data_IF_528343599524
#
_entry.id   IF_528343599524
#
_cell.length_a   1.000
_cell.length_b   1.000
_cell.length_c   1.000
_cell.angle_alpha   90.00
_cell.angle_beta   90.00
_cell.angle_gamma   90.00
#
_symmetry.space_group_name_H-M   'P 1'
#
loop_
_entity.id
_entity.type
_entity.pdbx_description
1 polymer ?
#
# COMPACT_ATOMS: atom_id res chain seq x y z
N UNK A 1 -33.96 8.55 -10.32
CA UNK A 1 -33.72 8.80 -8.44
C UNK A 1 -32.91 9.67 -9.28
N UNK A 2 -32.82 11.14 -8.55
CA UNK A 2 -31.77 11.93 -8.71
C UNK A 2 -30.62 11.84 -8.18
N UNK A 3 -29.31 11.49 -8.83
CA UNK A 3 -27.96 11.35 -8.40
C UNK A 3 -27.81 12.20 -7.29
N UNK A 4 -27.72 12.46 -5.84
CA UNK A 4 -27.32 13.41 -4.99
C UNK A 4 -26.06 13.59 -5.20
N UNK A 5 -25.78 14.98 -5.92
CA UNK A 5 -24.76 15.84 -6.08
C UNK A 5 -23.99 15.08 -4.80
N UNK A 6 -22.77 15.27 -4.81
CA UNK A 6 -22.20 14.88 -4.31
C UNK A 6 -21.40 16.49 -3.93
N UNK A 7 -21.67 17.09 -2.48
CA UNK A 7 -20.32 17.61 -2.18
C UNK A 7 -19.40 17.89 -2.44
N UNK A 8 -18.77 18.85 -2.97
CA UNK A 8 -17.50 19.63 -3.44
C UNK A 8 -16.82 18.69 -1.92
N UNK A 9 -16.02 17.83 -1.88
CA UNK A 9 -14.93 17.66 -1.09
C UNK A 9 -13.85 18.53 -0.27
N UNK A 10 -14.43 18.79 1.23
CA UNK A 10 -13.54 19.32 1.64
C UNK A 10 -12.08 19.45 2.09
N UNK A 11 -10.98 20.05 2.17
CA UNK A 11 -9.30 19.34 3.08
C UNK A 11 -9.99 18.55 4.07
N UNK A 12 -10.54 18.73 4.88
CA UNK A 12 -10.83 18.78 5.99
C UNK A 12 -11.00 17.12 5.83
N UNK A 13 -12.32 16.95 4.93
CA UNK A 13 -12.29 14.95 4.40
C UNK A 13 -11.58 14.64 4.16
N UNK A 14 -10.66 14.96 3.25
CA UNK A 14 -9.30 14.60 2.95
C UNK A 14 -8.08 14.19 3.74
N UNK A 15 -8.00 14.84 4.96
CA UNK A 15 -7.28 15.06 6.13
C UNK A 15 -7.89 13.61 7.06
N UNK A 16 -9.02 13.63 7.57
CA UNK A 16 -9.80 12.70 8.32
C UNK A 16 -9.74 11.61 7.28
N UNK A 17 -9.53 11.50 6.06
CA UNK A 17 -9.66 10.16 5.19
C UNK A 17 -7.98 9.49 5.14
N UNK A 18 -7.12 10.12 5.05
CA UNK A 18 -5.87 10.28 5.33
C UNK A 18 -5.36 9.51 7.13
N UNK A 19 -5.83 10.36 7.77
CA UNK A 19 -5.97 9.70 9.21
C UNK A 19 -6.23 8.26 9.53
N UNK A 20 -7.65 8.12 8.98
CA UNK A 20 -8.52 6.71 8.95
C UNK A 20 -7.84 5.72 8.36
N UNK A 21 -7.17 5.47 7.12
CA UNK A 21 -6.51 4.82 6.84
C UNK A 21 -5.38 4.14 7.53
N UNK A 22 -4.65 5.16 7.75
CA UNK A 22 -3.36 4.99 8.93
C UNK A 22 -3.98 4.15 10.02
N UNK A 23 -5.02 4.80 10.25
CA UNK A 23 -5.15 3.87 11.52
C UNK A 23 -5.95 2.80 11.50
N UNK A 24 -6.90 2.04 10.43
CA UNK A 24 -7.20 0.84 9.95
C UNK A 24 -6.07 -0.02 9.88
N UNK A 25 -4.55 0.10 9.24
CA UNK A 25 -3.51 -0.63 8.51
C UNK A 25 -2.83 -0.58 10.13
N UNK A 26 -2.72 0.27 10.99
CA UNK A 26 -2.25 -0.13 12.03
C UNK A 26 -2.62 -1.12 12.80
N UNK A 27 -4.04 -1.01 12.76
CA UNK A 27 -5.06 -1.82 13.48
C UNK A 27 -4.87 -3.46 12.87
N UNK A 28 -4.89 -3.48 11.86
CA UNK A 28 -4.85 -4.36 11.00
C UNK A 28 -3.62 -5.55 11.21
N UNK A 29 -2.10 -4.46 11.17
CA UNK A 29 -1.42 -4.98 11.71
C UNK A 29 -1.33 -5.68 13.33
N UNK A 30 -1.70 -4.93 14.40
CA UNK A 30 -2.14 -5.91 15.63
C UNK A 30 -2.72 -6.80 15.14
N UNK A 31 -4.00 -7.14 14.51
CA UNK A 31 -4.98 -7.95 14.75
C UNK A 31 -4.39 -9.50 14.19
N UNK A 32 -3.33 -8.98 12.94
CA UNK A 32 -2.63 -9.83 12.22
C UNK A 32 -1.60 -10.49 13.17
N UNK A 33 -1.00 -9.70 14.08
CA UNK A 33 0.12 -10.74 15.15
C UNK A 33 -0.83 -11.17 15.98
N UNK A 34 -1.79 -10.99 16.60
CA UNK A 34 -2.96 -11.65 17.48
C UNK A 34 -3.63 -12.86 16.44
N UNK A 35 -3.28 -13.52 15.62
CA UNK A 35 -3.34 -14.35 14.51
C UNK A 35 -5.12 -13.97 14.32
N UNK A 36 -5.67 -12.71 14.05
CA UNK A 36 -7.13 -12.71 13.63
C UNK A 36 -7.06 -12.12 12.17
N UNK A 37 -6.57 -13.16 11.23
CA UNK A 37 -6.02 -12.60 9.71
C UNK A 37 -7.27 -11.75 9.18
N UNK A 38 -8.68 -12.57 9.66
CA UNK A 38 -9.95 -12.08 8.27
C UNK A 38 -10.30 -10.64 9.20
N UNK A 39 -9.81 -10.53 9.96
CA UNK A 39 -10.31 -8.98 10.79
C UNK A 39 -9.28 -8.16 10.05
N UNK A 40 -8.19 -8.57 10.15
CA UNK A 40 -6.80 -7.70 9.16
C UNK A 40 -7.12 -7.35 8.06
N UNK A 41 -7.39 -8.14 7.47
CA UNK A 41 -8.20 -7.94 5.80
C UNK A 41 -9.20 -7.29 5.63
N UNK A 42 -10.09 -7.53 6.45
CA UNK A 42 -11.33 -6.57 6.64
C UNK A 42 -11.10 -5.17 6.61
N UNK A 43 -9.96 -4.77 7.80
CA UNK A 43 -9.30 -3.31 7.53
C UNK A 43 -8.47 -3.10 6.62
N UNK A 44 -7.94 -4.06 6.41
CA UNK A 44 -6.75 -3.27 4.46
C UNK A 44 -8.22 -2.85 3.62
N UNK A 45 -9.02 -3.99 2.94
CA UNK A 45 -10.49 -3.99 2.69
C UNK A 45 -10.74 -2.48 2.63
N UNK A 46 -11.32 -2.10 3.83
CA UNK A 46 -12.07 -0.82 4.10
C UNK A 46 -10.92 0.24 3.80
N UNK A 47 -9.55 0.16 4.09
CA UNK A 47 -8.60 1.41 3.57
C UNK A 47 -8.32 1.70 2.55
N UNK A 48 -8.60 0.62 1.49
CA UNK A 48 -8.53 0.54 0.14
C UNK A 48 -9.92 1.29 -0.45
N UNK A 49 -10.85 0.95 0.18
CA UNK A 49 -12.33 1.78 -0.44
C UNK A 49 -12.63 3.03 0.31
N UNK A 50 -11.92 3.35 0.95
CA UNK A 50 -12.17 5.05 1.33
C UNK A 50 -10.65 5.72 0.81
N UNK A 51 -9.37 4.68 0.46
CA UNK A 51 -8.73 5.89 -0.50
C UNK A 51 -8.93 5.69 -1.75
N UNK A 52 -10.35 4.77 -2.38
CA UNK A 52 -10.33 4.94 -3.64
C UNK A 52 -11.60 5.98 -3.57
N UNK A 53 -12.38 5.97 -2.47
CA UNK A 53 -13.57 7.04 -2.39
C UNK A 53 -13.08 8.55 -2.32
N UNK A 54 -12.48 8.99 -1.57
CA UNK A 54 -11.39 10.00 -1.32
C UNK A 54 -10.30 10.22 -2.51
N UNK A 55 -10.03 9.53 -3.55
CA UNK A 55 -8.68 9.55 -4.24
C UNK A 55 -7.36 9.77 -3.27
N UNK A 56 -7.08 9.41 -2.47
CA UNK A 56 -6.00 9.29 -1.16
C UNK A 56 -5.33 8.50 -2.22
N UNK A 57 -3.87 9.18 -2.11
CA UNK A 57 -2.62 8.29 -2.95
C UNK A 57 -1.86 7.86 -1.15
N UNK A 58 -2.11 6.45 -1.32
CA UNK A 58 -1.38 5.89 -0.23
C UNK A 58 0.52 6.04 -0.42
N UNK A 59 1.03 6.35 0.92
CA UNK A 59 2.13 6.06 1.14
C UNK A 59 2.78 4.63 0.72
N UNK A 60 4.09 4.94 0.77
CA UNK A 60 4.79 3.63 0.08
C UNK A 60 4.78 2.77 1.03
N UNK A 61 5.00 2.94 2.23
CA UNK A 61 4.53 1.86 3.21
C UNK A 61 3.10 1.36 3.35
N UNK A 62 2.23 1.94 3.01
CA UNK A 62 1.12 1.42 3.34
C UNK A 62 0.40 1.02 2.26
N UNK A 63 1.15 0.91 0.84
CA UNK A 63 1.22 0.29 -0.76
C UNK A 63 1.51 -0.95 -0.38
N UNK A 64 2.50 -1.69 0.65
CA UNK A 64 3.35 -2.50 0.63
C UNK A 64 2.35 -3.22 1.82
N UNK A 65 1.64 -2.78 2.86
CA UNK A 65 0.73 -3.57 3.40
C UNK A 65 -0.25 -3.79 2.75
N UNK A 66 -0.92 -3.55 2.05
CA UNK A 66 -1.88 -4.07 1.32
C UNK A 66 -2.08 -4.77 -0.22
N UNK A 67 -2.43 -5.92 -0.49
CA UNK A 67 -2.73 -6.80 -1.56
C UNK A 67 -3.74 -5.79 -3.09
N UNK A 68 -2.47 -5.85 -4.07
CA UNK A 68 -3.47 -5.39 -5.01
C UNK A 68 -4.34 -6.27 -5.93
N UNK A 69 -4.20 -7.50 -5.39
CA UNK A 69 -5.64 -8.78 -6.24
C UNK A 69 -6.50 -8.72 -4.89
N UNK A 70 -6.24 -9.13 -3.63
CA UNK A 70 -7.14 -9.91 -2.94
C UNK A 70 -8.11 -8.27 -2.12
N UNK A 71 -6.97 -7.39 -1.98
CA UNK A 71 -7.11 -6.21 -1.61
C UNK A 71 -6.90 -6.85 0.46
N UNK A 72 -6.35 -8.20 0.51
CA UNK A 72 -6.14 -8.74 2.25
C UNK A 72 -5.12 -7.99 2.85
N UNK A 73 -4.79 -8.03 3.92
CA UNK A 73 -3.60 -7.43 4.52
C UNK A 73 -2.43 -8.14 4.37
N UNK A 74 -1.28 -7.71 3.67
CA UNK A 74 0.22 -7.78 3.70
C UNK A 74 0.94 -7.87 4.82
N UNK A 75 0.93 -9.22 6.08
CA UNK A 75 1.82 -9.60 7.15
C UNK A 75 2.63 -10.30 7.11
N UNK A 76 2.97 -10.14 8.09
CA UNK A 76 4.64 -11.56 8.21
C UNK A 76 4.46 -12.67 7.98
N UNK A 77 3.03 -13.48 8.28
CA UNK A 77 2.39 -14.58 7.73
C UNK A 77 1.59 -14.89 6.08
N UNK A 78 1.26 -13.67 5.85
CA UNK A 78 0.61 -14.01 4.76
C UNK A 78 1.12 -13.25 3.83
N UNK A 79 2.17 -12.92 3.42
CA UNK A 79 3.25 -11.94 2.55
C UNK A 79 4.73 -12.67 2.43
N UNK A 80 4.74 -13.21 1.28
CA UNK A 80 6.63 -14.08 0.77
C UNK A 80 7.00 -12.55 0.50
N UNK A 81 8.09 -11.76 1.44
CA UNK A 81 9.10 -10.81 1.12
C UNK A 81 10.65 -11.46 0.53
N UNK A 82 11.17 -11.19 -0.30
CA UNK A 82 12.72 -11.30 -1.14
C UNK A 82 12.97 -9.94 -1.59
N UNK A 83 14.01 -10.12 -1.26
CA UNK A 83 15.18 -9.11 -1.78
C UNK A 83 16.19 -9.62 -2.59
N UNK A 84 16.06 -8.82 -3.89
CA UNK A 84 17.26 -9.30 -4.41
C UNK A 84 18.18 -8.55 -5.00
N UNK A 85 19.56 -8.94 -5.03
CA UNK A 85 20.79 -8.79 -5.64
C UNK A 85 20.63 -7.35 -6.50
N UNK A 86 19.42 -7.47 -7.36
CA UNK A 86 19.70 -6.23 -8.73
C UNK A 86 18.77 -4.95 -7.94
N UNK A 87 18.35 -4.54 -6.52
CA UNK A 87 17.84 -3.70 -5.88
C UNK A 87 16.34 -4.19 -5.96
N UNK A 88 15.53 -5.06 -6.09
CA UNK A 88 14.56 -5.02 -6.33
C UNK A 88 13.68 -5.54 -5.06
N UNK A 89 12.74 -5.11 -4.63
CA UNK A 89 11.75 -5.69 -3.29
C UNK A 89 10.80 -6.70 -4.03
N UNK A 90 10.87 -7.94 -3.99
CA UNK A 90 9.51 -8.69 -4.35
C UNK A 90 8.51 -9.31 -3.48
N UNK A 91 7.12 -8.77 -3.17
CA UNK A 91 6.49 -8.98 -2.37
C UNK A 91 5.31 -9.99 -2.99
N UNK A 92 5.23 -11.45 -2.73
CA UNK A 92 4.51 -12.33 -3.18
C UNK A 92 3.43 -12.45 -1.85
N UNK A 93 1.95 -12.43 -2.49
CA UNK A 93 0.81 -12.86 -1.28
C UNK A 93 0.28 -14.00 -1.71
N UNK A 94 0.80 -14.43 -0.41
CA UNK A 94 0.06 -16.00 0.02
C UNK A 94 -1.28 -16.70 0.03
N UNK A 95 -1.94 -15.59 0.22
CA UNK A 95 -3.36 -15.41 -0.23
C UNK A 95 -3.92 -15.72 -1.77
N UNK A 96 -3.41 -14.93 -1.92
CA UNK A 96 -3.77 -15.20 -3.65
C UNK A 96 -2.86 -15.59 -4.55
N UNK A 97 -1.46 -15.27 -4.58
CA UNK A 97 -0.55 -15.63 -5.22
C UNK A 97 0.19 -14.31 -5.90
N UNK A 98 -0.79 -13.20 -6.19
CA UNK A 98 -0.36 -11.98 -6.57
C UNK A 98 1.33 -11.57 -6.22
N UNK A 99 2.54 -11.19 -7.10
CA UNK A 99 3.58 -10.89 -6.85
C UNK A 99 3.44 -9.66 -7.24
N UNK A 100 4.04 -8.80 -6.33
CA UNK A 100 4.03 -7.33 -6.30
C UNK A 100 5.85 -6.39 -6.64
N UNK A 101 6.29 -6.31 -7.14
CA UNK A 101 7.85 -5.63 -7.41
C UNK A 101 7.72 -4.59 -7.24
N UNK A 102 8.53 -3.84 -6.93
CA UNK A 102 8.84 -2.47 -6.32
C UNK A 102 10.83 -2.14 -6.21
N UNK A 103 10.77 -1.28 -6.97
CA UNK A 103 12.55 -1.11 -6.20
C UNK A 103 12.97 -0.39 -5.10
N UNK A 104 13.95 -0.36 -4.56
CA UNK A 104 14.30 -0.60 -3.02
C UNK A 104 15.25 0.74 -3.42
N UNK A 105 15.65 0.91 -4.01
CA UNK A 105 16.22 2.60 -4.22
C UNK A 105 15.50 3.74 -5.27
N UNK A 106 14.81 4.95 -4.61
CA UNK A 106 14.43 5.99 -5.18
C UNK A 106 15.61 6.51 -6.85
N UNK A 107 15.06 6.46 -7.92
CA UNK A 107 15.73 6.89 -9.34
C UNK A 107 16.58 7.76 -8.73
N UNK A 108 16.33 8.79 -7.86
CA UNK A 108 17.27 9.83 -7.66
C UNK A 108 18.71 9.99 -6.56
N UNK A 109 18.80 7.95 -6.37
CA UNK A 109 20.17 7.75 -5.93
C UNK A 109 20.60 6.90 -6.63
N UNK A 110 20.39 6.70 -8.30
CA UNK A 110 21.43 6.03 -9.10
C UNK A 110 22.67 7.00 -9.29
N UNK A 111 23.87 6.57 -9.21
CA UNK A 111 25.03 7.51 -9.26
C UNK A 111 24.79 7.87 -10.67
N UNK A 112 25.44 9.64 -11.03
CA UNK A 112 24.95 10.27 -12.19
C UNK A 112 25.46 9.56 -13.00
N UNK A 113 25.01 9.08 -13.90
CA UNK A 113 26.01 8.70 -15.10
C UNK A 113 27.39 9.39 -15.83
N UNK A 114 28.39 9.05 -14.72
CA UNK A 114 29.57 9.49 -15.10
C UNK A 114 29.67 9.58 -16.96
N UNK A 115 29.28 10.86 -17.24
CA UNK A 115 29.88 11.03 -18.73
C UNK A 115 31.26 10.78 -18.91
N UNK A 116 31.29 9.73 -19.25
CA UNK A 116 32.60 9.39 -20.21
C UNK A 116 32.79 10.37 -21.18
N UNK A 117 33.33 11.59 -20.79
CA UNK A 117 33.74 12.33 -21.89
C UNK A 117 34.87 12.08 -22.60
N UNK A 118 34.77 11.42 -24.00
CA UNK A 118 36.24 10.85 -24.41
C UNK A 118 35.80 11.46 -25.75
N UNK A 119 36.56 12.36 -26.36
CA UNK A 119 36.92 13.02 -28.15
C UNK A 119 35.73 14.08 -28.23
#
# INVERSE_FOLDING_TARGET
MPSRRRGRRTNRMEAIARERIAHLLEQAERWALEGRQRDADRCAQLARLIGKRYRQKLTREQRLRVCRGCNGFLGPATARVRLSRKGWRTTTCLQCGRVCRQPLRSKASAPARRALDER
#
